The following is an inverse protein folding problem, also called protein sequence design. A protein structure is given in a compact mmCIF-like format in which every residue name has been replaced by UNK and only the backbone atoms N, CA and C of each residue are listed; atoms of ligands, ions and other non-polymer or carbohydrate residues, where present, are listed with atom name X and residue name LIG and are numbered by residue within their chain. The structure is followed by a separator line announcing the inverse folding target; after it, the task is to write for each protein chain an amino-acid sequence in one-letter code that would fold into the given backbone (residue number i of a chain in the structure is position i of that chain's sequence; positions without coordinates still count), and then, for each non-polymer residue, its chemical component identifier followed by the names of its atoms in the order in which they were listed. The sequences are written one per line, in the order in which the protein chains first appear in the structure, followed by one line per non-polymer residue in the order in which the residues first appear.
data_IF_019724358867
#
_entry.id   IF_019724358867
#
_cell.length_a   1.000
_cell.length_b   1.000
_cell.length_c   1.000
_cell.angle_alpha   90.00
_cell.angle_beta   90.00
_cell.angle_gamma   90.00
#
_symmetry.space_group_name_H-M   'P 1'
#
loop_
_entity.id
_entity.type
_entity.pdbx_description
1 polymer ?
#
# COMPACT_ATOMS: atom_id res chain seq x y z
N UNK A 1 16.81 -7.20 18.03
CA UNK A 1 17.01 -8.16 18.85
C UNK A 1 15.67 -9.20 18.50
N UNK A 2 15.85 -10.06 17.65
CA UNK A 2 14.63 -10.60 16.88
C UNK A 2 14.38 -12.28 16.98
N UNK A 3 15.39 -13.00 18.24
CA UNK A 3 15.55 -14.07 17.49
C UNK A 3 15.40 -15.02 18.73
N UNK A 4 14.73 -15.27 20.02
CA UNK A 4 14.75 -16.05 21.24
C UNK A 4 12.87 -16.08 21.44
N UNK A 5 12.15 -15.88 20.51
CA UNK A 5 10.85 -16.97 20.67
C UNK A 5 10.77 -17.95 20.44
N UNK A 6 10.37 -19.14 21.09
CA UNK A 6 10.58 -20.15 20.42
C UNK A 6 9.33 -20.12 19.46
N UNK A 7 9.74 -21.78 18.72
CA UNK A 7 8.33 -22.24 17.11
C UNK A 7 7.12 -22.67 17.71
N UNK A 8 5.93 -22.07 17.11
CA UNK A 8 4.94 -22.42 17.62
C UNK A 8 4.90 -24.34 17.59
N UNK A 9 4.08 -24.83 18.30
CA UNK A 9 3.72 -25.58 18.74
C UNK A 9 2.96 -26.47 17.18
N UNK A 10 3.05 -27.88 17.04
CA UNK A 10 2.32 -27.99 15.50
C UNK A 10 0.84 -29.22 16.79
N UNK A 11 -0.34 -28.96 16.86
CA UNK A 11 -1.39 -29.29 16.71
C UNK A 11 -2.36 -29.39 15.41
N UNK A 12 -2.71 -31.03 15.72
CA UNK A 12 -3.30 -31.23 13.94
C UNK A 12 -2.85 -30.80 12.96
N UNK A 13 -1.64 -31.24 12.93
CA UNK A 13 -0.32 -30.65 11.57
C UNK A 13 -0.41 -29.08 11.22
N UNK A 14 -1.03 -28.16 11.84
CA UNK A 14 -0.91 -26.75 12.17
C UNK A 14 -0.13 -26.14 12.78
N UNK A 15 0.82 -25.06 12.98
CA UNK A 15 1.27 -24.10 13.84
C UNK A 15 0.20 -22.86 14.82
N UNK A 16 0.14 -24.33 15.91
CA UNK A 16 -0.34 -23.02 17.12
C UNK A 16 0.31 -22.09 17.78
N UNK A 17 -0.14 -20.64 17.47
CA UNK A 17 0.26 -19.40 17.69
C UNK A 17 -0.31 -19.08 19.28
N UNK A 18 -0.22 -18.28 19.76
CA UNK A 18 -0.51 -17.43 20.99
C UNK A 18 -0.17 -16.19 20.99
N UNK A 19 -0.98 -15.42 21.96
CA UNK A 19 -0.18 -13.75 22.74
C UNK A 19 -0.55 -13.68 23.41
N UNK A 20 0.71 -12.57 23.98
CA UNK A 20 0.50 -12.60 25.96
C UNK A 20 -0.82 -11.84 26.14
N UNK A 21 -1.44 -11.18 25.16
CA UNK A 21 -2.60 -10.93 25.38
C UNK A 21 -3.70 -10.40 24.35
N UNK A 22 -4.95 -10.72 24.41
CA UNK A 22 -6.07 -10.95 23.12
C UNK A 22 -6.93 -9.67 23.79
N UNK A 23 -6.14 -8.60 24.49
CA UNK A 23 -7.54 -7.72 24.70
C UNK A 23 -6.95 -6.71 23.35
N UNK A 24 -8.19 -5.62 22.75
CA UNK A 24 -8.33 -4.96 22.18
C UNK A 24 -6.66 -3.86 21.92
N UNK A 25 -6.51 -3.28 21.08
CA UNK A 25 -5.36 -2.75 20.31
C UNK A 25 -5.99 -1.57 20.83
N UNK A 26 -5.02 -0.45 21.14
CA UNK A 26 -5.41 1.13 21.93
C UNK A 26 -4.15 1.65 20.77
N UNK A 27 -4.44 2.49 20.25
CA UNK A 27 -3.88 2.97 18.85
C UNK A 27 -3.82 4.23 18.61
N UNK A 28 -2.74 5.17 18.16
CA UNK A 28 -3.11 6.97 17.76
C UNK A 28 -2.59 6.88 16.80
N UNK A 29 -3.43 7.47 15.77
CA UNK A 29 -2.90 8.03 14.33
C UNK A 29 -3.05 8.90 14.52
N UNK A 30 -2.30 10.02 13.30
CA UNK A 30 -2.04 11.16 13.28
C UNK A 30 -3.10 11.53 11.65
N UNK A 31 -4.08 12.61 12.02
CA UNK A 31 -4.86 12.86 10.82
C UNK A 31 -4.38 14.07 10.29
N UNK A 32 -3.98 14.17 9.04
CA UNK A 32 -3.63 15.32 8.20
C UNK A 32 -4.61 16.30 8.22
N UNK A 33 -4.54 17.84 8.65
CA UNK A 33 -5.49 19.16 8.70
C UNK A 33 -5.37 19.43 6.90
N UNK A 34 -6.28 18.99 6.51
CA UNK A 34 -6.51 20.19 5.01
C UNK A 34 -6.13 21.38 5.17
N UNK A 35 -5.48 22.11 4.70
CA UNK A 35 -5.12 23.19 4.48
C UNK A 35 -4.97 23.86 3.16
N UNK A 36 -5.13 25.03 2.86
CA UNK A 36 -4.85 26.01 1.40
C UNK A 36 -3.69 25.54 0.55
N UNK A 37 -2.75 25.53 1.16
CA UNK A 37 -1.49 24.71 0.38
C UNK A 37 -1.78 23.65 -0.13
N UNK A 38 -2.76 22.45 0.53
CA UNK A 38 -2.92 21.10 0.19
C UNK A 38 -3.80 20.98 -1.41
N UNK A 39 -5.19 21.98 -1.33
CA UNK A 39 -6.03 22.38 -2.13
C UNK A 39 -5.21 22.88 -3.52
N UNK A 40 -4.67 23.84 -3.11
CA UNK A 40 -3.76 24.63 -4.38
C UNK A 40 -2.52 23.28 -5.25
N UNK A 41 -2.33 22.55 -4.22
CA UNK A 41 -1.24 21.49 -4.63
C UNK A 41 -2.23 20.48 -5.59
N UNK A 42 -2.85 19.83 -4.94
CA UNK A 42 -3.49 18.95 -5.50
C UNK A 42 -4.37 19.61 -6.76
N UNK A 43 -4.79 20.82 -6.56
CA UNK A 43 -5.53 21.45 -7.70
C UNK A 43 -4.66 21.37 -9.01
N UNK A 44 -3.35 22.00 -8.72
CA UNK A 44 -2.39 22.05 -9.97
C UNK A 44 -1.98 20.74 -10.47
N UNK A 45 -1.90 19.49 -9.14
CA UNK A 45 -1.62 18.26 -9.92
C UNK A 45 -2.98 17.66 -10.92
N UNK A 46 -3.84 17.77 -10.34
CA UNK A 46 -4.99 17.80 -11.01
C UNK A 46 -5.34 18.29 -12.31
N UNK A 47 -4.73 19.51 -12.61
CA UNK A 47 -4.88 20.40 -13.98
C UNK A 47 -3.73 19.87 -15.02
N UNK A 48 -2.89 19.45 -14.83
CA UNK A 48 -1.24 19.17 -15.15
C UNK A 48 -1.71 17.22 -15.42
N UNK A 49 -2.36 16.91 -14.80
CA UNK A 49 -2.54 15.56 -15.27
C UNK A 49 -3.69 15.11 -16.46
N UNK A 50 -4.39 16.55 -16.77
CA UNK A 50 -5.26 16.58 -17.79
C UNK A 50 -4.54 17.55 -18.85
N UNK A 51 -3.56 17.68 -18.84
CA UNK A 51 -2.76 18.72 -20.02
C UNK A 51 -2.78 20.11 -19.65
N UNK A 52 -3.85 20.58 -18.48
CA UNK A 52 -4.18 21.86 -18.43
C UNK A 52 -3.07 22.58 -17.40
N UNK A 53 -3.90 23.98 -16.71
CA UNK A 53 -2.86 24.62 -15.88
C UNK A 53 -4.08 25.53 -15.64
N UNK A 54 -3.65 26.58 -14.73
CA UNK A 54 -4.66 27.29 -14.27
C UNK A 54 -5.31 28.64 -14.57
N UNK A 55 -4.61 28.50 -16.45
CA UNK A 55 -5.54 29.49 -17.13
C UNK A 55 -6.91 29.08 -17.38
N UNK A 56 -7.06 27.32 -17.36
CA UNK A 56 -8.00 27.08 -17.59
C UNK A 56 -9.42 27.18 -16.82
N UNK A 57 -8.95 27.24 -15.63
CA UNK A 57 -10.13 28.04 -14.73
C UNK A 57 -11.45 28.58 -15.17
N UNK A 58 -10.94 29.28 -15.99
CA UNK A 58 -11.64 30.44 -16.91
C UNK A 58 -12.59 29.58 -18.09
N UNK A 59 -12.20 28.72 -18.07
CA UNK A 59 -12.76 28.01 -19.80
C UNK A 59 -13.77 26.75 -19.12
N UNK A 60 -15.33 27.20 -19.52
CA UNK A 60 -16.39 26.28 -18.35
C UNK A 60 -16.50 25.25 -19.19
N UNK A 61 -16.39 25.38 -20.91
CA UNK A 61 -16.00 23.91 -21.02
C UNK A 61 -15.28 22.81 -21.26
N UNK A 62 -13.85 23.48 -20.91
CA UNK A 62 -12.72 22.44 -20.65
C UNK A 62 -12.91 22.03 -19.17
N UNK A 63 -13.58 22.99 -18.14
CA UNK A 63 -13.69 21.81 -17.00
C UNK A 63 -14.95 21.27 -17.12
N UNK A 64 -15.47 21.59 -18.13
CA UNK A 64 -17.08 19.94 -17.93
C UNK A 64 -16.43 19.40 -18.61
N UNK A 65 -15.40 18.87 -19.45
CA UNK A 65 -15.06 17.95 -20.33
C UNK A 65 -14.09 17.20 -19.63
N UNK A 66 -13.10 18.02 -19.10
CA UNK A 66 -12.19 17.50 -18.00
C UNK A 66 -12.83 16.84 -16.73
N UNK A 67 -13.73 17.55 -16.00
CA UNK A 67 -14.03 17.63 -14.74
C UNK A 67 -15.55 17.63 -14.37
N UNK A 68 -16.67 17.57 -15.19
CA UNK A 68 -17.93 17.60 -15.40
C UNK A 68 -18.47 18.11 -14.25
N UNK A 69 -16.97 19.53 -14.20
CA UNK A 69 -17.93 20.87 -13.22
C UNK A 69 -18.42 21.96 -14.01
N UNK A 70 -18.84 23.38 -13.62
CA UNK A 70 -19.24 24.27 -14.96
C UNK A 70 -18.35 25.40 -14.10
N UNK A 71 -18.24 25.54 -13.20
CA UNK A 71 -16.90 26.73 -12.11
C UNK A 71 -15.99 26.56 -11.62
N UNK A 72 -15.22 27.49 -11.53
CA UNK A 72 -13.94 27.10 -10.35
C UNK A 72 -14.41 26.92 -8.88
N UNK A 73 -15.33 26.97 -8.57
CA UNK A 73 -15.56 26.84 -7.48
C UNK A 73 -16.04 25.76 -7.30
N UNK A 74 -16.93 24.66 -7.63
CA UNK A 74 -17.17 23.40 -7.89
C UNK A 74 -16.16 23.21 -8.09
N UNK A 75 -15.16 22.83 -8.77
CA UNK A 75 -14.19 21.87 -8.85
C UNK A 75 -12.81 22.11 -7.73
N UNK A 76 -13.12 23.23 -7.04
CA UNK A 76 -12.42 23.36 -5.67
C UNK A 76 -13.12 23.08 -4.38
N UNK A 77 -14.46 22.80 -4.56
CA UNK A 77 -15.87 21.67 -3.97
C UNK A 77 -14.94 20.16 -4.33
N UNK A 78 -14.83 20.09 -5.34
CA UNK A 78 -14.49 18.81 -5.67
C UNK A 78 -13.21 18.22 -5.26
N UNK A 79 -11.82 19.45 -5.23
CA UNK A 79 -10.82 18.92 -4.68
C UNK A 79 -10.19 18.65 -3.02
N UNK A 80 -11.24 19.94 -2.48
CA UNK A 80 -11.49 19.17 -1.45
C UNK A 80 -12.00 17.84 -0.86
N UNK A 81 -12.93 17.91 -1.68
CA UNK A 81 -13.74 16.67 -0.95
C UNK A 81 -12.73 15.46 -1.01
N UNK A 82 -12.34 15.07 -2.09
CA UNK A 82 -11.34 14.38 -2.36
C UNK A 82 -10.16 14.05 -1.31
N UNK A 83 -9.45 15.47 -1.26
CA UNK A 83 -8.40 15.37 -0.53
C UNK A 83 -8.85 15.41 1.55
N UNK A 84 -9.98 15.53 1.24
CA UNK A 84 -10.29 15.13 2.84
C UNK A 84 -10.62 13.73 2.92
N UNK A 85 -11.34 13.01 1.63
CA UNK A 85 -11.69 11.73 1.53
C UNK A 85 -10.08 10.70 1.65
N UNK A 86 -9.38 11.04 1.04
CA UNK A 86 -7.93 10.84 1.23
C UNK A 86 -7.57 10.87 2.16
N UNK A 87 -7.04 12.13 3.18
CA UNK A 87 -6.94 11.69 4.28
C UNK A 87 -7.56 10.80 5.33
N UNK A 88 -8.84 11.00 5.15
CA UNK A 88 -9.90 9.85 6.17
C UNK A 88 -9.33 8.43 5.53
N UNK A 89 -9.37 8.36 4.56
CA UNK A 89 -8.89 7.23 4.32
C UNK A 89 -7.22 6.03 4.56
N UNK A 90 -6.15 7.44 4.24
CA UNK A 90 -4.71 7.18 5.05
C UNK A 90 -5.55 6.76 6.45
N UNK A 91 -5.87 7.38 7.21
CA UNK A 91 -6.07 7.60 8.76
C UNK A 91 -6.60 6.19 9.22
N UNK A 92 -7.44 5.80 8.21
CA UNK A 92 -8.09 4.56 8.27
C UNK A 92 -7.66 3.00 8.13
N UNK A 93 -6.37 3.19 7.36
CA UNK A 93 -5.55 2.36 6.61
C UNK A 93 -4.32 2.21 7.90
N UNK A 94 -3.89 3.37 8.16
CA UNK A 94 -2.50 3.46 9.60
C UNK A 94 -3.65 3.04 11.08
N UNK A 95 -4.64 3.24 11.09
CA UNK A 95 -5.57 2.50 12.10
C UNK A 95 -5.62 0.88 11.72
N UNK A 96 -5.69 0.48 11.22
CA UNK A 96 -5.36 -0.71 10.79
C UNK A 96 -3.90 -1.36 10.56
N UNK A 97 -2.94 -1.00 10.21
CA UNK A 97 -1.54 -1.40 10.11
C UNK A 97 -1.40 -1.21 12.21
N UNK A 98 -1.33 -0.58 12.63
CA UNK A 98 -0.83 -0.16 14.40
C UNK A 98 -1.62 -1.24 14.76
N UNK A 99 -2.78 -1.22 14.71
CA UNK A 99 -3.85 -2.61 15.32
C UNK A 99 -2.90 -3.82 15.03
N UNK A 100 -2.93 -3.82 13.79
CA UNK A 100 -2.34 -5.45 13.47
C UNK A 100 -0.57 -5.47 13.74
N UNK A 101 -0.04 -4.08 14.08
CA UNK A 101 1.22 -4.34 14.43
C UNK A 101 1.25 -5.02 15.86
N UNK A 102 0.58 -4.20 16.72
CA UNK A 102 0.53 -4.38 18.17
C UNK A 102 -0.06 -5.76 18.45
N UNK A 103 -0.99 -6.58 17.52
CA UNK A 103 -1.16 -7.40 17.86
C UNK A 103 0.24 -8.55 17.33
N UNK A 104 1.18 -8.29 16.21
CA UNK A 104 1.77 -8.95 15.95
C UNK A 104 2.94 -8.85 17.28
N UNK A 105 3.07 -7.58 18.01
CA UNK A 105 4.35 -7.51 19.50
C UNK A 105 3.72 -7.95 20.03
N UNK A 106 2.69 -8.73 20.52
CA UNK A 106 2.42 -9.60 21.47
C UNK A 106 1.98 -10.99 20.87
N UNK A 107 2.89 -11.58 20.13
CA UNK A 107 3.18 -12.75 19.67
C UNK A 107 3.99 -13.55 20.51
N UNK A 108 4.09 -14.46 21.00
CA UNK A 108 4.68 -15.53 21.64
C UNK A 108 6.04 -16.43 20.79
N UNK A 109 5.67 -16.80 20.16
CA UNK A 109 6.51 -17.67 19.59
C UNK A 109 6.39 -17.14 17.96
N UNK A 110 7.66 -17.26 17.36
CA UNK A 110 8.31 -16.88 15.88
C UNK A 110 7.65 -17.15 14.98
N UNK A 111 7.20 -16.27 13.72
CA UNK A 111 6.61 -17.51 12.60
C UNK A 111 7.18 -18.53 12.14
N UNK A 112 6.45 -19.46 11.53
CA UNK A 112 7.22 -20.85 10.90
C UNK A 112 8.35 -20.34 9.55
N UNK A 113 9.66 -20.39 9.47
CA UNK A 113 10.16 -20.18 8.24
C UNK A 113 9.23 -20.23 6.86
N UNK A 114 8.66 -20.93 6.55
CA UNK A 114 7.80 -21.55 5.73
C UNK A 114 7.13 -20.30 5.13
N UNK A 115 6.32 -19.98 6.52
CA UNK A 115 5.53 -18.85 6.19
C UNK A 115 5.93 -16.81 5.67
N UNK A 116 7.31 -17.19 6.32
CA UNK A 116 8.12 -16.28 6.11
C UNK A 116 8.44 -16.15 4.73
N UNK A 117 8.65 -17.15 4.27
CA UNK A 117 9.68 -16.82 2.70
C UNK A 117 8.29 -16.76 1.83
N UNK A 118 6.96 -17.41 2.50
CA UNK A 118 5.49 -17.23 1.10
C UNK A 118 5.54 -15.44 1.28
N UNK A 119 5.90 -15.38 2.50
CA UNK A 119 5.66 -13.37 2.56
C UNK A 119 6.61 -12.86 1.77
N UNK A 120 8.02 -13.07 2.34
CA UNK A 120 9.01 -12.67 1.35
C UNK A 120 8.66 -12.80 -0.37
N UNK A 121 8.13 -14.00 -0.93
CA UNK A 121 7.56 -14.13 -1.94
C UNK A 121 6.93 -13.26 -2.67
N UNK A 122 5.47 -13.14 -1.92
CA UNK A 122 4.51 -12.30 -2.58
C UNK A 122 4.83 -11.05 -2.32
N UNK A 123 6.00 -10.53 -1.25
CA UNK A 123 6.32 -9.02 -1.86
C UNK A 123 6.98 -8.49 -2.76
N UNK A 124 8.09 -9.80 -3.30
CA UNK A 124 8.81 -9.89 -4.19
C UNK A 124 7.79 -9.59 -5.86
N UNK A 125 7.04 -10.29 -5.81
CA UNK A 125 6.19 -10.84 -7.04
C UNK A 125 5.52 -9.35 -6.88
N UNK A 126 4.46 -8.67 -5.61
CA UNK A 126 4.18 -7.12 -5.75
C UNK A 126 4.81 -6.05 -6.17
N UNK A 127 6.20 -5.97 -6.34
CA UNK A 127 7.20 -4.80 -6.47
C UNK A 127 7.49 -5.57 -8.02
N UNK A 128 7.52 -6.71 -8.46
CA UNK A 128 7.80 -7.13 -9.84
C UNK A 128 6.91 -6.82 -10.51
N UNK A 129 5.22 -7.00 -10.03
CA UNK A 129 3.97 -6.05 -11.03
C UNK A 129 3.84 -4.83 -10.97
N UNK A 130 4.30 -4.20 -9.87
CA UNK A 130 4.76 -2.67 -10.13
C UNK A 130 5.73 -2.30 -10.85
N UNK A 131 7.34 -3.09 -11.07
CA UNK A 131 7.82 -2.61 -11.87
C UNK A 131 7.52 -2.75 -13.72
N UNK A 132 6.41 -3.59 -13.81
CA UNK A 132 6.05 -4.12 -15.02
C UNK A 132 5.16 -2.99 -15.77
N UNK A 133 4.04 -2.57 -14.93
CA UNK A 133 3.40 -1.49 -14.70
C UNK A 133 3.78 -0.11 -14.86
N UNK A 134 4.56 0.11 -13.94
CA UNK A 134 5.17 1.42 -14.33
C UNK A 134 6.49 1.17 -15.83
N UNK A 135 6.71 0.06 -16.08
CA UNK A 135 7.46 0.20 -17.40
C UNK A 135 9.02 0.16 -17.13
N UNK A 136 9.12 0.37 -15.83
CA UNK A 136 11.14 0.39 -15.47
C UNK A 136 11.37 -1.07 -14.39
N UNK A 137 12.61 -1.21 -14.85
CA UNK A 137 13.40 -2.00 -14.34
C UNK A 137 13.69 -2.06 -12.80
N UNK A 138 14.02 -2.95 -12.18
CA UNK A 138 14.38 -3.13 -10.46
C UNK A 138 15.46 -2.24 -10.77
N UNK A 139 16.59 -2.11 -11.68
CA UNK A 139 17.40 -1.51 -11.16
C UNK A 139 17.62 -0.02 -11.72
N UNK A 140 16.61 0.12 -12.60
CA UNK A 140 16.28 1.84 -13.14
C UNK A 140 15.14 2.00 -11.67
N UNK A 141 14.51 1.64 -11.17
CA UNK A 141 13.57 1.82 -9.84
C UNK A 141 15.19 1.73 -8.81
N UNK A 142 15.78 1.26 -8.44
CA UNK A 142 16.86 1.53 -7.14
C UNK A 142 17.67 2.34 -7.52
N UNK A 143 17.86 2.76 -9.08
CA UNK A 143 18.91 3.91 -9.33
C UNK A 143 17.98 4.97 -8.94
N UNK A 144 16.52 5.51 -9.30
CA UNK A 144 15.81 6.42 -9.13
C UNK A 144 15.49 6.96 -6.90
N UNK A 145 15.50 5.72 -6.67
CA UNK A 145 15.37 5.72 -5.65
C UNK A 145 16.88 6.01 -4.57
N UNK A 146 17.63 6.16 -5.21
CA UNK A 146 19.25 6.22 -4.77
C UNK A 146 19.44 4.95 -3.47
N UNK A 147 19.15 3.91 -3.69
CA UNK A 147 19.03 2.71 -3.14
C UNK A 147 19.35 1.14 -3.34
N UNK A 148 20.85 1.27 -2.86
CA UNK A 148 21.40 -0.23 -3.18
C UNK A 148 20.72 -1.79 -3.23
N UNK A 149 21.01 -2.55 -3.95
CA UNK A 149 20.14 -3.71 -3.90
C UNK A 149 20.12 -4.43 -2.52
N UNK A 150 21.21 -4.29 -1.96
CA UNK A 150 21.15 -5.01 -0.71
C UNK A 150 20.03 -4.45 0.69
N UNK A 151 20.49 -3.07 0.62
CA UNK A 151 19.14 -1.72 1.21
C UNK A 151 18.01 -2.65 1.00
N UNK A 152 17.18 -2.98 -0.40
CA UNK A 152 16.11 -3.10 -0.95
C UNK A 152 15.99 -4.56 -0.26
N UNK A 153 16.68 -5.63 -0.74
CA UNK A 153 16.90 -6.78 -0.12
C UNK A 153 16.14 -6.97 0.92
N UNK A 154 17.32 -6.33 2.09
CA UNK A 154 16.86 -6.35 3.46
C UNK A 154 15.54 -5.40 3.95
N UNK A 155 14.89 -4.28 3.24
CA UNK A 155 13.54 -3.80 3.21
C UNK A 155 12.72 -4.75 3.27
N UNK A 156 12.79 -5.67 2.10
CA UNK A 156 12.17 -6.52 2.08
C UNK A 156 11.80 -8.05 2.77
N UNK A 157 12.82 -8.81 3.21
CA UNK A 157 13.05 -9.36 4.43
C UNK A 157 12.25 -8.68 5.30
N UNK A 158 12.68 -7.05 6.23
CA UNK A 158 12.29 -6.63 7.30
C UNK A 158 10.50 -6.80 7.34
N UNK A 159 9.84 -6.11 5.94
CA UNK A 159 7.94 -6.24 5.34
C UNK A 159 7.67 -7.90 5.33
N UNK A 160 8.85 -8.86 4.96
CA UNK A 160 8.39 -10.63 5.08
C UNK A 160 7.69 -10.93 6.80
N UNK A 161 9.30 -10.31 7.36
CA UNK A 161 9.13 -10.88 8.97
C UNK A 161 8.03 -10.24 10.03
N UNK A 162 7.57 -8.67 9.00
CA UNK A 162 6.74 -8.35 10.07
C UNK A 162 5.37 -8.18 9.51
N UNK A 163 4.72 -9.14 8.16
CA UNK A 163 3.76 -9.01 7.41
C UNK A 163 3.63 -11.34 8.19
N UNK A 164 4.69 -11.65 8.32
CA UNK A 164 5.09 -13.11 8.97
C UNK A 164 4.06 -13.31 10.53
N UNK A 165 4.72 -12.04 11.10
CA UNK A 165 4.16 -12.14 12.49
C UNK A 165 2.61 -11.42 12.68
N UNK A 166 2.37 -11.00 11.77
CA UNK A 166 1.18 -10.11 11.82
C UNK A 166 0.02 -11.17 11.16
N UNK A 167 0.21 -12.31 10.58
CA UNK A 167 -0.35 -13.61 9.88
C UNK A 167 -0.15 -14.70 11.22
N UNK A 168 0.98 -14.78 11.50
CA UNK A 168 0.93 -15.79 12.78
C UNK A 168 -0.30 -14.96 14.01
N UNK A 169 0.00 -14.16 14.38
CA UNK A 169 -0.85 -13.05 15.66
C UNK A 169 -2.43 -13.13 14.68
N UNK A 170 -2.99 -13.23 13.71
CA UNK A 170 -4.16 -13.14 13.33
C UNK A 170 -4.88 -14.68 13.43
N UNK A 171 -3.67 -15.64 12.91
CA UNK A 171 -3.98 -17.42 13.40
C UNK A 171 -4.77 -17.81 14.74
N UNK A 172 -3.70 -16.32 15.47
CA UNK A 172 -3.90 -16.56 16.86
C UNK A 172 -4.88 -16.71 17.38
N UNK A 173 -5.39 -15.29 16.79
CA UNK A 173 -6.81 -14.31 17.76
C UNK A 173 -8.05 -15.25 17.05
N UNK A 174 -7.90 -15.44 15.15
CA UNK A 174 -8.33 -16.62 14.73
C UNK A 174 -8.98 -17.92 15.54
N UNK A 175 -8.06 -18.54 16.07
CA UNK A 175 -8.33 -19.62 16.82
C UNK A 175 -8.88 -19.24 18.51
N UNK A 176 -8.44 -18.68 19.20
CA UNK A 176 -9.25 -17.94 20.23
C UNK A 176 -10.31 -18.00 20.41
N UNK A 177 -10.85 -16.68 19.03
CA UNK A 177 -12.33 -16.17 19.23
C UNK A 177 -12.66 -17.33 18.03
N UNK A 178 -12.57 -18.47 17.74
CA UNK A 178 -12.99 -19.00 17.33
C UNK A 178 -14.12 -18.72 15.74
N UNK A 179 -13.01 -18.28 14.84
CA UNK A 179 -13.34 -17.38 13.71
C UNK A 179 -13.89 -18.44 12.70
N UNK A 180 -15.14 -18.28 12.19
CA UNK A 180 -15.56 -19.26 10.99
C UNK A 180 -15.96 -18.16 10.01
N UNK A 181 -15.47 -18.51 8.73
CA UNK A 181 -15.76 -18.41 7.21
C UNK A 181 -16.28 -19.63 6.82
N UNK A 182 -17.55 -19.08 6.03
CA UNK A 182 -18.17 -20.38 5.15
C UNK A 182 -17.32 -20.07 3.69
N UNK A 183 -17.79 -21.49 2.61
CA UNK A 183 -16.64 -21.06 1.70
C UNK A 183 -17.10 -20.12 0.93
N UNK A 184 -18.85 -19.49 0.89
CA UNK A 184 -19.16 -18.55 0.19
C UNK A 184 -18.85 -17.14 0.71
N UNK A 185 -18.71 -17.19 1.36
CA UNK A 185 -17.89 -15.77 2.59
C UNK A 185 -16.48 -15.68 2.09
N UNK A 186 -16.11 -16.55 1.90
CA UNK A 186 -14.46 -16.68 1.18
C UNK A 186 -13.91 -15.08 0.18
N UNK A 187 -15.19 -15.17 -0.96
CA UNK A 187 -14.09 -14.18 -1.76
C UNK A 187 -14.28 -12.64 -1.18
N UNK A 188 -15.56 -12.56 -0.59
CA UNK A 188 -15.57 -11.27 0.06
C UNK A 188 -14.33 -10.66 1.32
N UNK A 189 -14.14 -11.83 1.88
CA UNK A 189 -13.05 -11.64 2.73
C UNK A 189 -11.45 -11.23 2.16
N UNK A 190 -11.47 -11.90 0.83
CA UNK A 190 -10.16 -11.37 -0.38
C UNK A 190 -10.33 -10.54 -0.91
N UNK A 191 -11.35 -9.90 -1.04
CA UNK A 191 -11.66 -8.54 -1.87
C UNK A 191 -12.04 -8.94 -3.34
N UNK A 192 -12.29 -10.08 -3.17
CA UNK A 192 -12.74 -10.48 -4.89
C UNK A 192 -14.04 -9.75 -5.01
N UNK A 193 -14.55 -9.21 -6.39
CA UNK A 193 -15.82 -9.02 -6.73
C UNK A 193 -16.67 -9.80 -6.73
N UNK A 194 -17.89 -9.32 -6.41
CA UNK A 194 -19.34 -10.57 -6.27
C UNK A 194 -19.42 -11.27 -7.67
N UNK A 195 -19.09 -11.25 -9.10
CA UNK A 195 -19.17 -11.24 -10.16
C UNK A 195 -17.97 -12.04 -10.12
N UNK A 196 -17.03 -11.82 -9.52
CA UNK A 196 -15.45 -12.76 -9.82
C UNK A 196 -15.58 -14.57 -9.06
N UNK A 197 -16.47 -14.24 -7.78
CA UNK A 197 -16.07 -14.88 -6.88
C UNK A 197 -16.48 -16.57 -7.11
N UNK A 198 -17.62 -17.06 -8.01
CA UNK A 198 -18.13 -17.90 -8.68
C UNK A 198 -16.63 -18.70 -8.97
N UNK A 199 -15.62 -17.90 -9.96
CA UNK A 199 -14.56 -18.49 -10.88
C UNK A 199 -13.54 -18.62 -10.06
N UNK A 200 -13.33 -17.86 -9.08
CA UNK A 200 -12.50 -17.61 -7.88
C UNK A 200 -12.22 -18.75 -7.30
N UNK A 201 -13.23 -19.25 -6.59
CA UNK A 201 -13.25 -20.26 -5.83
C UNK A 201 -13.07 -21.99 -6.73
N UNK A 202 -13.91 -21.62 -8.16
CA UNK A 202 -13.41 -22.84 -8.69
C UNK A 202 -12.18 -22.66 -8.97
N UNK A 203 -11.40 -22.00 -9.31
CA UNK A 203 -9.70 -21.58 -9.35
C UNK A 203 -9.26 -21.91 -8.26
N UNK A 204 -9.47 -21.99 -7.52
CA UNK A 204 -8.92 -22.48 -5.66
C UNK A 204 -9.00 -24.24 -5.50
N UNK A 205 -10.32 -24.19 -5.67
CA UNK A 205 -10.50 -26.09 -5.96
C UNK A 205 -9.81 -26.63 -7.11
N UNK A 206 -9.82 -26.26 -8.50
CA UNK A 206 -8.77 -26.70 -9.67
C UNK A 206 -7.54 -26.92 -9.05
N UNK A 207 -6.72 -25.67 -8.53
CA UNK A 207 -5.23 -26.13 -8.05
C UNK A 207 -5.03 -26.38 -7.05
N UNK A 208 -6.46 -26.70 -5.70
CA UNK A 208 -6.08 -27.25 -4.87
C UNK A 208 -5.79 -26.18 -3.38
N UNK A 209 -6.06 -24.91 -3.82
CA UNK A 209 -5.51 -24.36 -2.82
C UNK A 209 -6.55 -23.62 -1.53
N UNK A 210 -7.79 -24.41 -1.92
CA UNK A 210 -9.35 -23.73 -1.29
C UNK A 210 -8.71 -24.27 0.14
N UNK A 211 -7.80 -24.44 0.54
CA UNK A 211 -7.77 -24.86 2.13
C UNK A 211 -6.64 -23.39 1.94
N UNK A 212 -5.84 -23.14 1.91
CA UNK A 212 -4.59 -21.73 1.89
C UNK A 212 -5.80 -20.92 2.13
N UNK A 213 -6.42 -20.47 0.68
CA UNK A 213 -7.19 -19.09 0.47
C UNK A 213 -8.66 -19.20 1.94
N UNK A 214 -9.10 -20.26 2.28
CA UNK A 214 -9.87 -20.36 3.48
C UNK A 214 -9.06 -20.03 4.55
N UNK A 215 -7.86 -20.13 4.61
CA UNK A 215 -7.62 -20.04 5.99
C UNK A 215 -7.01 -18.14 5.83
N UNK A 216 -6.72 -17.61 4.88
CA UNK A 216 -6.41 -16.45 4.57
C UNK A 216 -7.95 -15.47 4.63
N UNK A 217 -8.74 -15.89 4.14
CA UNK A 217 -10.17 -15.79 4.44
C UNK A 217 -10.68 -15.55 5.97
N UNK A 218 -10.31 -16.46 6.87
CA UNK A 218 -10.34 -16.32 8.09
C UNK A 218 -9.43 -15.75 8.70
N UNK A 219 -8.31 -15.69 8.47
CA UNK A 219 -6.96 -14.18 8.88
C UNK A 219 -7.67 -12.63 8.69
N UNK A 220 -7.84 -12.43 7.44
CA UNK A 220 -8.49 -11.50 7.07
C UNK A 220 -10.20 -11.17 7.64
N UNK A 221 -10.77 -11.70 8.39
CA UNK A 221 -12.34 -11.84 9.27
C UNK A 221 -11.61 -11.27 10.73
N UNK A 222 -10.56 -12.37 11.24
CA UNK A 222 -9.85 -11.82 12.26
C UNK A 222 -9.34 -10.44 12.09
N UNK A 223 -8.64 -10.15 11.15
CA UNK A 223 -8.20 -8.27 11.22
C UNK A 223 -9.36 -7.61 11.19
N UNK A 224 -10.22 -8.09 10.30
CA UNK A 224 -11.55 -7.06 10.88
C UNK A 224 -12.26 -6.88 11.81
N UNK A 225 -12.23 -7.72 12.90
CA UNK A 225 -12.35 -8.13 14.20
C UNK A 225 -11.51 -7.48 15.47
N UNK A 226 -10.38 -7.51 15.06
CA UNK A 226 -9.50 -6.81 15.13
C UNK A 226 -9.00 -5.27 15.77
N UNK A 227 -9.36 -4.58 14.23
CA UNK A 227 -9.86 -3.15 14.09
C UNK A 227 -11.17 -2.66 14.58
N UNK A 228 -12.64 -3.37 14.03
CA UNK A 228 -13.97 -2.90 14.90
C UNK A 228 -13.86 -2.92 16.81
N UNK A 229 -12.77 -4.16 17.21
CA UNK A 229 -12.71 -4.00 18.75
C UNK A 229 -11.72 -2.97 19.13
N UNK A 230 -11.03 -2.62 18.64
CA UNK A 230 -9.87 -1.44 18.96
C UNK A 230 -10.26 -0.18 18.92
N UNK A 231 -9.73 0.43 20.25
CA UNK A 231 -9.92 1.79 20.51
C UNK A 231 -8.79 2.20 20.00
N UNK A 232 -8.99 4.22 19.05
CA UNK A 232 -8.48 4.65 18.28
C UNK A 232 -8.38 6.55 18.97
N UNK A 233 -7.38 7.08 19.24
CA UNK A 233 -7.44 8.38 19.37
C UNK A 233 -7.00 9.14 17.96
N UNK A 234 -7.43 9.94 17.48
CA UNK A 234 -7.29 10.87 16.31
C UNK A 234 -6.79 12.07 16.79
N UNK A 235 -5.31 12.36 16.53
CA UNK A 235 -4.78 13.11 16.56
C UNK A 235 -4.54 14.23 15.27
N UNK A 236 -5.19 15.30 15.38
CA UNK A 236 -5.12 16.21 14.42
C UNK A 236 -3.80 16.82 14.48
N UNK A 237 -2.89 16.56 12.85
CA UNK A 237 -1.80 17.67 12.80
C UNK A 237 -1.98 19.26 13.05
N UNK A 238 -1.42 20.01 13.89
CA UNK A 238 -1.19 21.60 13.80
C UNK A 238 -1.38 22.26 12.43
N UNK A 239 -1.41 23.47 12.01
CA UNK A 239 -0.81 24.05 11.29
C UNK A 239 0.51 24.22 10.72
N UNK A 240 1.19 24.74 11.88
CA UNK A 240 2.40 24.08 11.12
C UNK A 240 3.10 22.85 11.39
N UNK A 241 2.76 21.84 11.49
CA UNK A 241 2.91 20.65 11.00
C UNK A 241 2.29 19.99 9.84
N UNK A 242 1.26 20.74 9.11
CA UNK A 242 0.80 20.52 7.64
C UNK A 242 1.38 21.40 7.03
N UNK A 243 2.28 22.77 7.59
CA UNK A 243 3.14 23.07 6.61
C UNK A 243 4.49 22.50 6.27
N UNK A 244 4.94 22.18 7.37
CA UNK A 244 6.59 20.99 7.08
C UNK A 244 5.84 20.05 6.12
N UNK A 245 4.72 19.19 6.12
CA UNK A 245 4.33 18.09 5.57
C UNK A 245 4.05 18.63 4.05
N UNK A 246 4.14 19.57 4.15
CA UNK A 246 3.84 20.22 2.66
C UNK A 246 5.18 20.47 2.12
N UNK A 247 6.19 21.18 2.75
CA UNK A 247 7.43 21.73 2.70
C UNK A 247 7.81 20.40 1.84
N UNK A 248 8.07 19.19 2.39
CA UNK A 248 8.43 17.78 2.21
C UNK A 248 8.21 17.33 0.93
N UNK A 249 6.66 17.16 0.59
CA UNK A 249 6.04 17.11 -0.53
C UNK A 249 6.17 17.84 -1.72
N UNK A 250 6.60 18.57 -1.29
CA UNK A 250 7.04 19.58 -2.58
C UNK A 250 8.59 19.49 -2.88
N UNK A 251 9.44 19.39 -1.75
CA UNK A 251 10.78 19.26 -2.38
C UNK A 251 11.12 17.35 -2.72
N UNK A 252 10.11 16.62 -2.59
CA UNK A 252 10.39 15.35 -3.16
C UNK A 252 9.63 15.32 -4.48
N UNK A 253 8.56 16.26 -4.95
CA UNK A 253 8.21 16.46 -6.19
C UNK A 253 9.18 16.96 -6.84
N UNK A 254 9.82 18.73 -6.27
CA UNK A 254 10.66 18.82 -7.50
C UNK A 254 11.92 17.92 -7.56
N UNK A 255 12.36 17.17 -6.52
CA UNK A 255 14.07 16.18 -6.82
C UNK A 255 13.24 15.12 -7.44
N UNK A 256 11.96 14.62 -7.93
CA UNK A 256 11.76 13.53 -8.77
C UNK A 256 11.50 14.17 -10.12
N UNK A 257 10.86 15.66 -10.08
CA UNK A 257 10.84 16.01 -11.93
C UNK A 257 12.24 16.52 -12.50
N UNK A 258 12.96 16.89 -10.93
CA UNK A 258 14.96 16.79 -11.57
C UNK A 258 15.09 15.66 -12.32
N UNK A 259 15.00 14.91 -11.43
CA UNK A 259 15.63 13.17 -11.84
C UNK A 259 14.91 12.68 -13.20
N UNK A 260 13.66 13.18 -13.56
CA UNK A 260 13.09 13.23 -14.97
C UNK A 260 13.28 13.55 -15.81
N UNK A 261 14.34 14.99 -15.73
CA UNK A 261 14.66 15.60 -16.45
C UNK A 261 15.94 15.46 -17.02
N UNK A 262 16.31 15.29 -15.97
CA UNK A 262 18.04 14.94 -16.20
C UNK A 262 17.95 13.31 -16.78
N UNK A 263 17.18 11.86 -16.53
CA UNK A 263 17.36 10.96 -17.64
C UNK A 263 16.59 11.12 -18.92
N UNK A 264 15.55 12.09 -19.26
CA UNK A 264 15.04 12.39 -20.50
C UNK A 264 16.31 12.95 -21.15
N UNK A 265 17.59 14.32 -20.70
CA UNK A 265 18.54 14.55 -21.51
C UNK A 265 19.58 13.76 -21.86
N UNK A 266 19.99 12.35 -20.66
CA UNK A 266 20.65 11.27 -21.21
C UNK A 266 20.40 10.37 -21.97
N UNK A 267 18.96 10.23 -22.22
CA UNK A 267 18.52 9.50 -23.47
C UNK A 267 18.89 10.15 -25.01
N UNK A 268 18.42 11.41 -24.66
CA UNK A 268 18.45 12.59 -26.17
C UNK A 268 20.30 12.58 -26.64
N UNK A 269 21.32 12.19 -25.67
CA UNK A 269 22.67 12.91 -25.10
C UNK A 269 23.01 11.29 -26.56
N UNK A 270 22.93 9.82 -26.33
CA UNK A 270 23.20 8.92 -26.51
C UNK A 270 22.38 8.38 -28.07
N UNK A 271 21.43 9.21 -28.88
CA UNK A 271 20.72 8.98 -29.96
C UNK A 271 21.81 9.47 -31.24
N UNK A 272 23.15 10.20 -30.74
CA UNK A 272 23.51 11.19 -31.97
C UNK A 272 25.32 10.13 -31.58
N UNK A 273 25.34 9.41 -32.22
CA UNK A 273 26.70 8.50 -32.19
C UNK A 273 26.34 7.84 -33.93
N UNK A 274 26.83 8.92 -35.04
CA UNK A 274 26.28 8.63 -36.25
C UNK A 274 27.22 6.84 -36.54
N UNK A 275 26.26 6.85 -37.38
CA UNK A 275 26.63 5.36 -38.09
C UNK A 275 27.54 5.52 -38.81
N UNK A 276 28.37 4.30 -39.03
CA UNK A 276 29.59 4.39 -40.51
C UNK A 276 29.20 4.08 -41.34
N UNK A 277 28.70 5.10 -42.48
CA UNK A 277 28.73 5.32 -43.69
C UNK A 277 29.43 4.28 -44.56
N UNK A 278 28.53 3.12 -45.58
CA UNK A 278 28.79 2.26 -46.08
C UNK A 278 28.88 3.12 -47.34
N UNK A 279 30.68 3.14 -47.96
CA UNK A 279 30.76 3.34 -49.60
C UNK A 279 30.74 2.24 -49.90
N UNK A 280 29.84 2.14 -51.59
CA UNK A 280 29.71 1.39 -51.94
C UNK A 280 31.08 1.70 -53.09
N UNK A 281 31.88 0.79 -53.34
CA UNK A 281 32.76 0.59 -54.58
C UNK A 281 32.53 -0.69 -55.28
#
# INVERSE_FOLDING_TARGET
MANDKPLPLMVDGKPHYTLSSYEPAEVEVMVATVTGDDLEFALDTLLEGEGGSRDKLSDAAWLKEHFQVSTPDELYELVNKFVTGTNSRIAEEQKMQLCLAEMADRLLQQPLPEMREQCRRGIELTYEQRFAQGGVTRDEFLRQAHQTAAEFDAMIEEQADMTARQQAALSAIASERKVQVSEEEIPMYLGVAPEDAQEFLNRARATRQLDDVHEAAVRSKAASIVVAESSCTYHHETTEEAKERMAKIREVRSAFEQSAKEAAEEDEGEGATEGPGLRLV
#
